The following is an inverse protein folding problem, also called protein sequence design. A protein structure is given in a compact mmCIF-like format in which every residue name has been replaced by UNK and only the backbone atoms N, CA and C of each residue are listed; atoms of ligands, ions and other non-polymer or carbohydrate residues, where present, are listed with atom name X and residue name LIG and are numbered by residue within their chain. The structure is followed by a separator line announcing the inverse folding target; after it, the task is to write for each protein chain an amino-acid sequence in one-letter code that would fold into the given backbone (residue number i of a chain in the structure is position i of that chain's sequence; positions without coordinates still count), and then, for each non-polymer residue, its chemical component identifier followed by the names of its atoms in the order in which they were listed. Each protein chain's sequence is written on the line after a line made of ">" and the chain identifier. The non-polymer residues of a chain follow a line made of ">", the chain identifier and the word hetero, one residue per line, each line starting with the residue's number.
data_IF_678518888687
#
_entry.id   IF_678518888687
#
_cell.length_a   1.000
_cell.length_b   1.000
_cell.length_c   1.000
_cell.angle_alpha   90.00
_cell.angle_beta   90.00
_cell.angle_gamma   90.00
#
_symmetry.space_group_name_H-M   'P 1'
#
loop_
_entity.id
_entity.type
_entity.pdbx_description
1 polymer ?
#
# COMPACT_ATOMS: atom_id res chain seq x y z
N UNK A 1 22.07 -27.26 19.31
CA UNK A 1 20.90 -27.02 20.01
C UNK A 1 19.99 -26.44 19.00
N UNK A 2 19.02 -26.87 18.55
CA UNK A 2 17.77 -26.57 17.60
C UNK A 2 16.42 -25.98 18.43
N UNK A 3 16.06 -25.00 17.99
CA UNK A 3 14.82 -24.26 18.68
C UNK A 3 13.59 -24.96 18.62
N UNK A 4 13.84 -26.23 18.28
CA UNK A 4 12.70 -27.04 18.13
C UNK A 4 12.51 -27.87 19.34
N UNK A 5 13.40 -28.11 19.91
CA UNK A 5 13.72 -28.82 21.10
C UNK A 5 13.85 -28.47 22.39
N UNK A 6 13.50 -26.69 22.70
CA UNK A 6 12.95 -25.82 23.63
C UNK A 6 11.81 -25.73 23.85
N UNK A 7 11.24 -26.01 24.62
CA UNK A 7 9.70 -25.28 24.91
C UNK A 7 9.82 -23.69 25.50
N UNK A 8 9.53 -22.47 24.35
CA UNK A 8 9.77 -21.16 24.57
C UNK A 8 8.88 -21.07 26.16
N UNK A 9 7.97 -21.61 26.46
CA UNK A 9 7.48 -20.88 27.53
C UNK A 9 8.17 -21.14 28.82
N UNK A 10 9.47 -22.00 28.89
CA UNK A 10 10.49 -22.55 29.43
C UNK A 10 11.42 -20.94 29.78
N UNK A 11 11.29 -20.22 28.34
CA UNK A 11 12.03 -18.97 28.86
C UNK A 11 11.63 -17.52 29.59
N UNK A 12 10.06 -17.73 29.59
CA UNK A 12 9.12 -16.61 30.27
C UNK A 12 9.47 -17.32 31.39
N UNK A 13 9.82 -18.33 31.70
CA UNK A 13 9.78 -18.55 33.63
C UNK A 13 11.51 -18.33 33.83
N UNK A 14 12.47 -18.40 32.81
CA UNK A 14 13.45 -17.93 32.99
C UNK A 14 14.05 -16.65 33.14
N UNK A 15 13.13 -15.49 32.52
CA UNK A 15 12.87 -13.95 32.67
C UNK A 15 12.41 -13.65 33.67
N UNK A 16 11.35 -13.94 34.25
CA UNK A 16 10.87 -14.16 35.18
C UNK A 16 11.81 -13.87 36.63
N UNK A 17 12.36 -15.14 36.61
CA UNK A 17 12.92 -15.81 38.08
C UNK A 17 14.37 -14.90 38.13
N UNK A 18 15.16 -14.28 36.75
CA UNK A 18 15.84 -13.15 36.94
C UNK A 18 15.34 -12.24 37.39
N UNK A 19 14.39 -11.47 36.81
CA UNK A 19 13.56 -10.35 36.86
C UNK A 19 13.11 -10.36 38.44
N UNK A 20 12.77 -11.33 39.53
CA UNK A 20 12.06 -11.36 40.67
C UNK A 20 13.09 -11.94 42.00
N UNK A 21 14.66 -12.21 41.19
CA UNK A 21 15.33 -12.98 41.97
C UNK A 21 15.00 -14.43 42.93
N UNK A 22 13.76 -14.34 42.39
CA UNK A 22 13.23 -15.53 43.28
C UNK A 22 11.92 -16.80 42.68
N UNK A 23 11.64 -18.09 43.35
CA UNK A 23 11.10 -18.75 42.52
C UNK A 23 9.35 -18.30 42.72
N UNK A 24 9.16 -18.69 43.78
CA UNK A 24 7.87 -17.80 44.55
C UNK A 24 7.75 -16.41 44.13
N UNK A 25 7.72 -15.49 44.10
CA UNK A 25 7.70 -14.33 43.16
C UNK A 25 7.58 -14.52 41.87
N UNK A 26 8.12 -15.12 41.21
CA UNK A 26 8.67 -15.28 39.84
C UNK A 26 7.00 -16.46 39.41
N UNK A 27 6.68 -17.42 40.27
CA UNK A 27 5.60 -17.84 40.12
C UNK A 27 3.90 -17.35 40.17
N UNK A 28 4.38 -16.25 41.21
CA UNK A 28 2.90 -15.46 41.62
C UNK A 28 2.73 -14.73 40.36
N UNK A 29 3.69 -13.82 39.48
CA UNK A 29 3.88 -13.18 38.78
C UNK A 29 3.46 -13.75 36.90
N UNK A 30 4.27 -15.16 37.68
CA UNK A 30 2.93 -16.22 35.65
C UNK A 30 2.15 -16.62 36.22
N UNK A 31 1.30 -16.82 37.66
CA UNK A 31 0.15 -17.63 37.67
C UNK A 31 0.03 -19.20 37.46
N UNK A 32 1.52 -19.41 37.76
CA UNK A 32 2.00 -20.69 38.07
C UNK A 32 2.51 -21.10 39.46
N UNK A 33 2.52 -22.46 39.66
CA UNK A 33 2.68 -23.18 41.12
C UNK A 33 4.60 -22.88 41.20
N UNK A 34 4.92 -22.92 42.91
CA UNK A 34 6.45 -22.82 42.87
C UNK A 34 6.90 -24.26 42.56
N UNK A 35 5.99 -25.36 42.66
CA UNK A 35 6.96 -26.59 41.66
C UNK A 35 6.91 -26.29 40.16
N UNK A 36 6.39 -25.98 40.03
CA UNK A 36 5.79 -25.52 37.80
C UNK A 36 7.17 -24.97 37.63
N UNK A 37 7.70 -23.75 38.17
CA UNK A 37 8.85 -22.79 37.99
C UNK A 37 10.30 -23.67 38.19
N UNK A 38 9.83 -24.44 39.44
CA UNK A 38 11.11 -25.46 40.20
C UNK A 38 11.39 -26.46 38.72
N UNK A 39 10.23 -27.05 38.60
CA UNK A 39 10.27 -28.18 37.32
C UNK A 39 11.11 -27.86 35.69
N UNK A 40 10.57 -26.25 35.41
CA UNK A 40 10.85 -25.49 34.30
C UNK A 40 12.25 -25.02 34.60
N UNK A 41 12.85 -24.71 35.18
CA UNK A 41 14.24 -24.45 35.40
C UNK A 41 14.92 -25.69 35.50
N UNK A 42 14.80 -26.77 36.32
CA UNK A 42 15.16 -28.32 35.96
C UNK A 42 15.56 -28.35 34.38
N UNK A 43 14.26 -28.44 33.68
CA UNK A 43 14.41 -28.76 32.57
C UNK A 43 15.74 -27.94 31.56
N UNK A 44 15.44 -26.21 31.85
CA UNK A 44 16.69 -25.42 31.54
C UNK A 44 17.81 -25.51 31.45
N UNK A 45 18.18 -26.20 33.06
CA UNK A 45 19.42 -26.60 33.41
C UNK A 45 19.81 -27.42 32.53
N UNK A 46 19.17 -28.55 31.93
CA UNK A 46 19.10 -30.07 31.36
C UNK A 46 19.59 -29.34 29.52
N UNK A 47 18.59 -28.32 29.16
CA UNK A 47 18.87 -27.86 27.88
C UNK A 47 20.31 -27.02 28.06
N UNK A 48 21.07 -26.01 28.68
CA UNK A 48 21.82 -25.68 28.39
C UNK A 48 23.48 -25.87 28.93
N UNK A 49 23.04 -26.95 30.12
CA UNK A 49 24.02 -27.43 30.60
C UNK A 49 24.98 -26.56 31.79
N UNK A 50 24.04 -26.05 32.26
CA UNK A 50 24.37 -24.73 32.94
C UNK A 50 23.36 -24.59 34.46
N UNK A 51 23.50 -24.37 35.45
CA UNK A 51 22.53 -23.91 36.43
C UNK A 51 21.54 -23.13 37.02
N UNK A 52 22.19 -21.79 36.22
CA UNK A 52 21.13 -20.78 35.50
C UNK A 52 21.53 -20.03 36.78
N UNK A 53 20.79 -20.24 37.62
CA UNK A 53 20.49 -19.90 38.96
C UNK A 53 21.40 -20.57 40.51
N UNK A 54 21.62 -19.90 41.40
CA UNK A 54 22.25 -20.08 42.25
C UNK A 54 21.47 -19.59 43.28
N UNK A 55 21.59 -20.22 45.02
CA UNK A 55 20.74 -19.76 45.95
C UNK A 55 21.76 -19.11 46.88
N UNK A 56 21.58 -17.54 46.88
CA UNK A 56 22.45 -17.06 48.03
C UNK A 56 21.31 -15.79 49.51
N UNK A 57 21.69 -15.77 49.83
CA UNK A 57 21.12 -15.10 51.23
C UNK A 57 20.32 -13.97 50.42
N UNK A 58 20.58 -13.11 49.72
CA UNK A 58 19.59 -12.28 48.67
C UNK A 58 18.39 -12.79 47.94
N UNK A 59 18.75 -14.32 47.58
CA UNK A 59 17.75 -14.58 46.72
C UNK A 59 18.14 -15.60 45.77
N UNK A 60 17.74 -15.30 44.13
CA UNK A 60 18.52 -16.53 43.18
C UNK A 60 19.11 -15.09 42.43
N UNK A 61 20.74 -15.61 42.66
CA UNK A 61 21.18 -14.79 41.41
C UNK A 61 21.84 -15.59 40.37
N UNK A 62 21.52 -14.75 39.62
CA UNK A 62 22.21 -15.61 38.23
C UNK A 62 23.71 -15.87 37.73
N UNK A 63 24.13 -17.22 37.03
CA UNK A 63 25.08 -17.27 37.02
C UNK A 63 26.27 -16.40 35.51
N UNK A 64 27.06 -16.49 35.13
CA UNK A 64 27.42 -15.62 34.51
C UNK A 64 27.17 -16.22 32.99
N UNK A 65 26.61 -17.37 32.55
CA UNK A 65 26.24 -17.63 31.46
C UNK A 65 24.64 -16.81 31.78
N UNK A 66 24.09 -17.38 32.66
CA UNK A 66 22.41 -16.80 32.48
C UNK A 66 22.49 -15.39 32.43
N UNK A 67 23.60 -14.32 32.83
CA UNK A 67 23.53 -12.74 32.80
C UNK A 67 23.56 -12.33 30.87
N UNK A 68 24.60 -13.38 30.60
CA UNK A 68 24.81 -13.23 28.87
C UNK A 68 23.39 -13.88 28.12
N UNK A 69 22.72 -14.75 28.27
CA UNK A 69 21.27 -15.05 28.02
C UNK A 69 20.30 -14.25 28.26
N UNK A 70 20.40 -13.18 29.09
CA UNK A 70 19.08 -12.44 29.54
C UNK A 70 18.79 -11.69 28.89
N UNK A 71 19.71 -11.27 27.13
CA UNK A 71 19.15 -10.14 26.81
C UNK A 71 18.52 -10.78 25.84
N UNK A 72 19.30 -11.59 24.98
CA UNK A 72 18.81 -12.34 24.03
C UNK A 72 17.49 -12.70 23.95
N UNK A 73 17.11 -13.62 25.26
CA UNK A 73 15.83 -14.46 25.59
C UNK A 73 14.59 -13.01 25.68
N UNK A 74 15.30 -12.19 26.53
CA UNK A 74 14.23 -10.53 26.41
C UNK A 74 13.86 -10.27 25.11
N UNK A 75 14.95 -9.69 24.31
CA UNK A 75 14.32 -9.59 22.84
C UNK A 75 13.51 -10.78 22.03
N UNK A 76 14.26 -12.02 22.19
CA UNK A 76 12.87 -13.09 21.61
C UNK A 76 11.44 -13.34 22.31
N UNK A 77 11.79 -12.61 23.17
CA UNK A 77 10.52 -12.57 24.07
C UNK A 77 9.31 -11.36 23.31
N UNK A 78 10.20 -10.08 23.25
CA UNK A 78 9.57 -9.33 22.84
C UNK A 78 9.07 -9.17 21.58
N UNK A 79 9.67 -10.27 20.73
CA UNK A 79 9.32 -10.07 19.28
C UNK A 79 8.16 -11.39 19.39
N UNK A 80 8.21 -12.69 20.06
CA UNK A 80 7.22 -12.72 20.52
C UNK A 80 5.35 -12.47 20.79
N UNK A 81 6.16 -10.99 22.12
CA UNK A 81 4.68 -10.52 22.47
C UNK A 81 3.99 -9.53 21.30
N UNK A 82 5.06 -8.48 20.59
CA UNK A 82 5.39 -7.97 19.04
C UNK A 82 4.09 -8.60 18.01
N UNK A 83 4.65 -10.05 17.91
CA UNK A 83 3.88 -10.76 17.03
C UNK A 83 2.41 -11.33 17.05
N UNK A 84 2.73 -11.55 18.62
CA UNK A 84 1.20 -11.72 19.26
C UNK A 84 -0.18 -10.65 19.73
N UNK A 85 0.47 -9.37 19.81
CA UNK A 85 -0.02 -8.23 20.28
C UNK A 85 -0.39 -7.61 18.83
N UNK A 86 -0.16 -8.00 17.00
CA UNK A 86 -0.51 -8.38 16.39
C UNK A 86 -2.08 -8.70 16.27
N UNK A 87 -3.02 -8.76 16.95
CA UNK A 87 -3.91 -9.41 16.91
C UNK A 87 -4.73 -8.85 16.01
N UNK A 88 -6.15 -8.88 15.60
CA UNK A 88 -6.57 -8.48 14.06
C UNK A 88 -7.13 -6.96 14.64
N UNK A 89 -6.76 -5.83 15.10
CA UNK A 89 -6.88 -5.13 15.82
C UNK A 89 -6.17 -3.92 14.34
N UNK A 90 -6.74 -3.09 14.04
CA UNK A 90 -5.81 -1.80 13.43
C UNK A 90 -6.04 -0.78 14.37
N UNK A 91 -5.01 0.24 15.02
CA UNK A 91 -4.93 1.50 15.51
C UNK A 91 -4.19 2.22 14.03
N UNK A 92 -5.01 3.29 13.59
CA UNK A 92 -4.52 4.09 13.14
C UNK A 92 -3.92 4.97 13.43
N UNK A 93 -3.98 5.53 14.74
CA UNK A 93 -3.23 6.32 15.64
C UNK A 93 -1.57 5.64 16.47
N UNK A 94 -1.76 4.81 16.33
CA UNK A 94 -0.52 3.98 17.00
C UNK A 94 -0.04 2.85 16.10
N UNK A 95 -0.17 2.47 14.79
CA UNK A 95 0.28 1.53 13.41
C UNK A 95 1.37 1.93 13.25
N UNK A 96 2.79 1.49 12.63
CA UNK A 96 3.78 1.60 11.99
C UNK A 96 3.98 1.01 10.50
N UNK A 97 2.50 0.58 10.17
CA UNK A 97 2.58 -0.40 9.28
C UNK A 97 2.74 0.35 7.67
N UNK A 98 3.54 -0.07 6.43
CA UNK A 98 3.40 0.02 5.10
C UNK A 98 2.24 -0.25 4.68
N UNK A 99 1.61 0.71 3.65
CA UNK A 99 0.61 -0.01 2.74
C UNK A 99 0.98 0.12 1.13
N UNK A 100 1.31 -0.76 0.63
CA UNK A 100 1.87 -0.72 -0.76
C UNK A 100 0.83 -0.72 -1.93
N UNK A 101 0.91 0.15 -2.52
CA UNK A 101 -0.34 0.51 -3.03
C UNK A 101 0.00 0.55 -5.10
N UNK A 102 -0.88 0.26 -5.73
CA UNK A 102 -0.50 0.44 -7.74
C UNK A 102 -1.83 1.52 -8.07
N UNK A 103 -1.01 2.43 -8.69
CA UNK A 103 -1.36 4.13 -9.53
C UNK A 103 -0.43 3.65 -10.44
N UNK A 104 -1.52 4.42 -11.75
CA UNK A 104 -0.52 4.77 -12.77
C UNK A 104 0.50 6.08 -12.38
N UNK A 105 0.49 6.64 -13.11
CA UNK A 105 1.75 8.05 -13.08
C UNK A 105 0.28 9.12 -13.10
N UNK A 106 -0.36 8.86 -14.18
CA UNK A 106 -1.76 9.89 -14.01
C UNK A 106 -2.41 9.51 -12.56
N UNK A 107 -2.68 8.29 -11.85
CA UNK A 107 -3.22 8.43 -10.69
C UNK A 107 -2.64 8.76 -9.69
N UNK A 108 -1.47 8.62 -9.88
CA UNK A 108 -0.68 9.41 -8.57
C UNK A 108 -0.39 11.04 -9.09
N UNK A 109 -0.34 11.78 -10.11
CA UNK A 109 -0.77 12.86 -9.98
C UNK A 109 -2.13 13.69 -9.35
N UNK A 110 -3.24 13.03 -9.56
CA UNK A 110 -4.21 13.23 -8.97
C UNK A 110 -4.79 13.18 -7.54
N UNK A 111 -4.36 11.40 -6.98
CA UNK A 111 -4.80 10.53 -6.00
C UNK A 111 -4.14 11.23 -4.67
N UNK A 112 -2.60 11.20 -5.25
CA UNK A 112 -1.42 10.95 -3.93
C UNK A 112 -1.26 12.41 -2.99
N UNK A 113 -1.31 12.73 -3.99
CA UNK A 113 -0.89 14.51 -2.50
C UNK A 113 -2.15 14.62 -1.81
N UNK A 114 -3.42 14.17 -1.77
CA UNK A 114 -4.81 14.48 -1.04
C UNK A 114 -4.45 12.95 -0.19
N UNK A 115 -5.04 11.77 -0.65
CA UNK A 115 -4.60 10.85 -0.32
C UNK A 115 -3.32 10.80 1.22
N UNK A 116 -2.14 11.50 0.81
CA UNK A 116 -0.83 11.33 1.70
C UNK A 116 -1.54 12.69 2.91
N UNK A 117 -1.80 13.32 2.44
CA UNK A 117 -1.77 14.16 3.36
C UNK A 117 -3.06 13.95 4.62
N UNK A 118 -4.02 13.07 3.53
CA UNK A 118 -5.55 12.43 5.03
C UNK A 118 -4.21 11.11 5.69
N UNK A 119 -4.09 10.48 4.89
CA UNK A 119 -3.12 9.35 5.85
C UNK A 119 -2.06 9.94 7.23
N UNK A 120 -1.43 10.93 7.03
CA UNK A 120 -0.52 11.59 7.87
C UNK A 120 -1.37 12.24 8.77
N UNK A 121 -2.43 12.90 8.79
CA UNK A 121 -3.38 13.37 9.27
C UNK A 121 -3.79 12.08 10.21
N UNK A 122 -4.41 10.94 9.75
CA UNK A 122 -5.33 10.63 10.43
C UNK A 122 -4.58 9.20 11.29
N UNK A 123 -2.93 8.89 10.73
CA UNK A 123 -2.32 7.72 10.97
C UNK A 123 -0.87 8.28 10.61
N UNK A 124 0.13 8.55 11.57
CA UNK A 124 1.09 9.73 11.54
C UNK A 124 2.39 8.65 10.83
N UNK A 125 2.15 7.47 11.72
CA UNK A 125 2.78 6.15 11.74
C UNK A 125 2.92 5.56 10.62
N UNK A 126 1.66 5.36 9.90
CA UNK A 126 1.31 5.00 8.57
C UNK A 126 2.33 5.52 7.44
N UNK A 127 3.07 4.26 6.54
CA UNK A 127 4.29 4.55 5.05
C UNK A 127 3.24 4.17 4.05
N UNK A 128 3.18 4.87 2.74
CA UNK A 128 2.82 4.65 1.73
C UNK A 128 3.92 4.60 0.33
N UNK A 129 3.69 3.52 -0.01
CA UNK A 129 4.69 2.86 -1.20
C UNK A 129 3.95 2.89 -2.26
N UNK A 130 4.10 3.75 -3.39
CA UNK A 130 4.28 3.00 -4.55
C UNK A 130 4.43 2.27 -5.28
N UNK A 131 3.88 1.48 -5.85
CA UNK A 131 4.48 0.37 -6.50
C UNK A 131 4.76 0.33 -7.93
N UNK A 132 5.73 0.28 -8.78
CA UNK A 132 5.39 0.10 -9.56
C UNK A 132 5.57 -0.84 -10.75
N UNK A 133 4.22 -1.56 -11.54
CA UNK A 133 4.01 -3.05 -11.81
C UNK A 133 3.42 -2.92 -13.79
N UNK A 134 3.71 -3.64 -14.00
CA UNK A 134 2.57 -3.96 -15.26
C UNK A 134 1.30 -4.13 -14.61
N UNK A 135 0.85 -3.91 -15.86
CA UNK A 135 -0.78 -4.30 -15.34
C UNK A 135 -1.58 -5.61 -15.54
N UNK A 136 -0.25 -6.56 -16.13
CA UNK A 136 -1.26 -7.53 -16.14
C UNK A 136 -0.47 -8.45 -14.45
N UNK A 137 0.24 -8.03 -14.04
CA UNK A 137 1.29 -8.15 -13.13
C UNK A 137 0.02 -8.08 -11.29
N UNK A 138 -1.18 -7.41 -11.53
CA UNK A 138 -1.33 -6.46 -10.17
C UNK A 138 -2.63 -7.50 -9.83
N UNK A 139 -3.03 -8.41 -10.45
CA UNK A 139 -4.36 -9.36 -9.92
C UNK A 139 -3.12 -10.25 -8.98
N UNK A 140 -1.83 -10.74 -9.31
CA UNK A 140 -1.33 -11.96 -8.55
C UNK A 140 -0.36 -10.90 -7.29
N UNK A 141 -0.14 -9.68 -7.60
CA UNK A 141 0.63 -8.78 -6.48
C UNK A 141 -0.46 -8.64 -5.29
N UNK A 142 -1.74 -8.41 -5.77
CA UNK A 142 -2.74 -8.48 -4.84
C UNK A 142 -3.09 -9.66 -4.19
N UNK A 143 -3.21 -10.50 -4.68
CA UNK A 143 -3.50 -12.13 -4.16
C UNK A 143 -2.48 -12.44 -3.75
N UNK A 144 -1.13 -12.37 -3.46
CA UNK A 144 -0.30 -12.60 -2.72
C UNK A 144 0.34 -11.57 -1.52
N UNK A 145 -0.30 -10.34 -1.37
CA UNK A 145 0.13 -9.51 -0.81
C UNK A 145 0.75 -8.41 -0.66
N UNK A 146 1.84 -8.48 -2.16
CA UNK A 146 3.01 -7.74 -2.64
C UNK A 146 2.06 -6.38 -2.55
N UNK A 147 1.06 -6.34 -3.25
CA UNK A 147 0.19 -4.95 -2.89
C UNK A 147 -1.28 -5.01 -1.85
N UNK A 148 -1.06 -3.89 -1.40
CA UNK A 148 -2.72 -3.86 -1.01
C UNK A 148 -4.08 -3.55 -1.40
N UNK A 149 -3.66 -2.57 -1.98
CA UNK A 149 -4.48 -2.10 -3.01
C UNK A 149 -4.25 -1.81 -4.61
N UNK A 150 -4.92 -1.57 -5.67
CA UNK A 150 -5.30 -0.75 -6.54
C UNK A 150 -5.70 0.07 -6.95
N UNK A 151 -5.52 1.48 -7.44
CA UNK A 151 -6.59 2.29 -7.41
C UNK A 151 -6.38 2.86 -9.03
N UNK A 152 -7.17 2.48 -9.95
CA UNK A 152 -7.30 3.59 -11.03
C UNK A 152 -8.63 2.64 -12.32
N UNK A 153 -8.35 3.21 -13.21
CA UNK A 153 -9.06 2.17 -14.43
C UNK A 153 -8.74 1.05 -15.10
N UNK A 154 -8.69 -0.70 -14.17
CA UNK A 154 -8.25 -1.49 -14.33
C UNK A 154 -9.31 -2.23 -14.59
N UNK A 155 -9.54 -2.61 -16.05
CA UNK A 155 -10.88 -3.19 -16.54
C UNK A 155 -10.71 -4.73 -16.87
N UNK A 156 -9.68 -5.01 -16.77
CA UNK A 156 -9.11 -6.44 -16.81
C UNK A 156 -9.34 -7.34 -15.38
N UNK A 157 -9.39 -6.65 -14.31
CA UNK A 157 -9.59 -6.73 -13.18
C UNK A 157 -10.99 -8.16 -12.84
N UNK A 158 -10.47 -8.88 -12.56
CA UNK A 158 -11.87 -9.51 -12.41
C UNK A 158 -11.70 -10.88 -10.97
N UNK A 159 -12.96 -11.46 -10.46
CA UNK A 159 -12.85 -12.22 -9.54
C UNK A 159 -11.77 -13.48 -9.61
N UNK A 160 -10.43 -12.95 -8.50
CA UNK A 160 -11.04 -12.99 -6.94
C UNK A 160 -10.95 -11.78 -6.44
N UNK A 161 -10.10 -10.90 -7.67
CA UNK A 161 -10.33 -9.15 -7.02
C UNK A 161 -11.39 -8.02 -6.96
N UNK A 162 -11.88 -7.83 -5.79
CA UNK A 162 -12.95 -6.91 -5.14
C UNK A 162 -12.18 -5.43 -5.79
N UNK A 163 -13.88 -4.94 -6.18
CA UNK A 163 -13.54 -3.87 -6.67
C UNK A 163 -14.88 -2.82 -5.82
N UNK A 164 -14.34 -1.63 -5.42
CA UNK A 164 -15.56 -0.37 -4.88
C UNK A 164 -15.38 1.23 -6.31
N UNK A 165 -16.69 1.43 -6.59
CA UNK A 165 -16.25 2.23 -7.56
C UNK A 165 -16.22 3.63 -6.82
N UNK A 166 -15.35 4.67 -8.06
CA UNK A 166 -14.92 6.07 -6.96
C UNK A 166 -16.08 6.62 -7.77
N UNK A 167 -15.32 7.12 -9.12
CA UNK A 167 -15.91 7.72 -9.94
C UNK A 167 -16.19 7.38 -11.87
N UNK A 168 -16.70 7.82 -12.52
CA UNK A 168 -16.60 7.99 -14.04
C UNK A 168 -16.11 9.49 -14.33
N UNK A 169 -15.02 9.09 -15.15
CA UNK A 169 -13.85 10.27 -16.07
C UNK A 169 -14.22 10.28 -17.50
N UNK A 170 -14.58 11.10 -17.97
CA UNK A 170 -14.80 11.29 -19.10
C UNK A 170 -13.42 11.74 -19.44
N UNK A 171 -13.34 11.57 -20.96
CA UNK A 171 -11.93 11.92 -22.03
C UNK A 171 -12.26 13.77 -21.92
N UNK A 172 -10.78 14.99 -22.62
CA UNK A 172 -10.78 15.74 -22.91
C UNK A 172 -9.62 16.00 -23.61
N UNK A 173 -9.58 16.99 -24.86
CA UNK A 173 -8.39 16.95 -25.26
C UNK A 173 -7.56 18.26 -24.95
N UNK A 174 -6.74 18.11 -24.18
CA UNK A 174 -5.81 18.99 -23.96
C UNK A 174 -4.34 19.47 -24.80
N UNK A 175 -3.96 20.94 -24.74
CA UNK A 175 -3.42 21.43 -25.98
C UNK A 175 -3.09 22.98 -24.96
N UNK A 176 -1.80 23.37 -25.58
CA UNK A 176 -1.42 24.79 -25.17
C UNK A 176 -2.44 26.11 -25.08
N UNK A 177 -2.60 26.81 -24.78
CA UNK A 177 -3.52 27.68 -24.08
C UNK A 177 -3.97 28.75 -25.29
N UNK A 178 -2.38 28.91 -26.08
CA UNK A 178 -3.11 29.82 -26.63
C UNK A 178 -3.16 29.24 -28.29
N UNK A 179 -2.97 27.73 -28.71
CA UNK A 179 -3.18 26.75 -29.72
C UNK A 179 -4.79 26.91 -30.44
N UNK A 180 -4.33 27.39 -31.52
CA UNK A 180 -5.31 28.10 -32.63
C UNK A 180 -6.72 27.84 -32.56
N UNK A 181 -6.82 26.43 -32.61
CA UNK A 181 -8.27 25.64 -32.26
C UNK A 181 -8.73 26.17 -30.86
N UNK A 182 -10.13 26.61 -31.31
CA UNK A 182 -10.88 27.29 -30.27
C UNK A 182 -12.23 25.90 -30.21
N UNK A 183 -12.61 25.23 -31.19
CA UNK A 183 -13.67 24.57 -31.34
C UNK A 183 -12.94 23.36 -31.84
N UNK A 184 -12.85 22.09 -31.40
CA UNK A 184 -12.38 21.21 -32.07
C UNK A 184 -13.34 20.27 -32.64
N UNK A 185 -13.43 20.29 -33.73
CA UNK A 185 -14.35 19.52 -34.66
C UNK A 185 -13.94 18.59 -35.86
N UNK A 186 -14.19 17.19 -35.96
CA UNK A 186 -14.15 16.28 -36.91
C UNK A 186 -12.59 16.43 -37.95
N UNK A 187 -12.82 17.58 -38.49
CA UNK A 187 -11.82 17.80 -39.11
C UNK A 187 -10.46 18.06 -38.56
N UNK A 188 -10.74 19.12 -37.78
CA UNK A 188 -9.44 19.85 -37.05
C UNK A 188 -9.43 18.31 -35.96
N UNK A 189 -9.70 17.93 -35.62
CA UNK A 189 -9.14 16.39 -34.68
C UNK A 189 -8.19 15.84 -35.53
N UNK A 190 -8.62 15.74 -37.02
CA UNK A 190 -7.97 14.87 -37.95
C UNK A 190 -6.67 15.18 -38.47
N UNK A 191 -6.44 16.83 -38.52
CA UNK A 191 -5.75 17.55 -39.43
C UNK A 191 -4.62 17.73 -38.40
N UNK A 192 -5.42 17.97 -37.12
CA UNK A 192 -3.92 18.22 -36.14
C UNK A 192 -3.08 16.82 -35.75
N UNK A 193 -2.18 17.01 -34.94
CA UNK A 193 -0.87 16.54 -34.89
C UNK A 193 -0.97 15.83 -33.12
N UNK A 194 -0.97 14.78 -32.38
CA UNK A 194 -1.12 14.29 -31.36
C UNK A 194 0.05 13.53 -30.85
N UNK A 195 -0.10 13.63 -29.48
CA UNK A 195 0.72 13.05 -28.47
C UNK A 195 0.05 11.77 -27.71
N UNK A 196 0.55 10.51 -27.70
CA UNK A 196 -0.11 8.94 -27.93
C UNK A 196 0.44 9.01 -26.19
N UNK A 197 0.41 8.68 -25.48
CA UNK A 197 0.83 7.94 -24.16
C UNK A 197 0.56 6.31 -24.33
N UNK A 198 1.47 5.41 -24.29
CA UNK A 198 1.30 4.27 -24.57
C UNK A 198 1.26 3.87 -23.01
N UNK A 199 -0.03 3.80 -22.81
CA UNK A 199 0.15 3.37 -21.18
C UNK A 199 -0.91 1.67 -21.18
N UNK A 200 -0.42 0.82 -21.18
CA UNK A 200 -1.36 -0.69 -21.33
C UNK A 200 -3.02 -0.16 -20.51
N UNK A 201 -3.13 0.17 -19.24
CA UNK A 201 -4.00 -0.23 -18.60
C UNK A 201 -5.50 0.48 -18.53
N UNK A 202 -5.57 1.36 -19.66
CA UNK A 202 -6.96 2.09 -19.98
C UNK A 202 -7.37 3.06 -21.54
N UNK A 203 -6.01 2.78 -22.40
CA UNK A 203 -5.95 3.60 -23.26
C UNK A 203 -6.60 3.25 -24.60
N UNK A 204 -6.85 2.33 -24.48
CA UNK A 204 -8.05 1.30 -25.81
C UNK A 204 -8.84 1.76 -25.77
N UNK A 205 -10.03 2.33 -24.79
CA UNK A 205 -11.37 2.47 -24.80
C UNK A 205 -11.12 4.44 -25.98
N UNK A 206 -10.00 4.77 -25.54
CA UNK A 206 -10.00 6.25 -26.48
C UNK A 206 -9.75 5.16 -28.08
N UNK A 207 -8.85 4.41 -28.59
CA UNK A 207 -8.63 3.89 -29.73
C UNK A 207 -9.74 3.22 -30.04
N UNK A 208 -10.65 2.42 -29.48
CA UNK A 208 -11.84 1.74 -30.08
C UNK A 208 -12.63 2.65 -29.99
N UNK A 209 -13.07 3.50 -29.46
CA UNK A 209 -14.17 4.71 -29.73
C UNK A 209 -13.95 5.68 -31.24
N UNK A 210 -12.39 6.09 -31.26
CA UNK A 210 -11.91 6.72 -32.65
C UNK A 210 -12.12 5.98 -33.97
N UNK A 211 -11.74 4.42 -33.39
CA UNK A 211 -11.81 3.57 -34.67
C UNK A 211 -13.36 3.50 -34.99
N UNK A 212 -14.02 3.12 -34.12
CA UNK A 212 -15.88 3.15 -33.81
C UNK A 212 -16.91 4.26 -35.34
N UNK A 213 -15.61 5.34 -34.60
CA UNK A 213 -16.35 6.58 -35.21
C UNK A 213 -15.36 6.71 -36.45
N UNK A 214 -14.74 5.88 -37.05
CA UNK A 214 -13.91 6.42 -38.30
C UNK A 214 -12.71 7.36 -38.17
N UNK A 215 -12.60 7.66 -36.90
CA UNK A 215 -11.61 9.04 -36.79
C UNK A 215 -10.07 8.47 -36.34
N UNK A 216 -9.65 8.60 -37.71
CA UNK A 216 -7.98 8.32 -37.23
C UNK A 216 -6.92 9.96 -37.04
N UNK A 217 -5.94 9.24 -36.42
CA UNK A 217 -5.40 10.88 -36.11
C UNK A 217 -3.81 10.31 -36.07
N UNK A 218 -3.04 11.98 -36.71
CA UNK A 218 -1.41 11.63 -37.12
C UNK A 218 -0.87 11.74 -35.50
N UNK A 219 -0.18 10.49 -35.11
CA UNK A 219 0.34 10.21 -34.12
C UNK A 219 1.74 10.84 -34.48
N UNK A 220 2.23 11.67 -34.11
CA UNK A 220 3.69 12.86 -33.46
C UNK A 220 4.27 12.20 -32.88
N UNK A 221 4.08 12.28 -31.65
CA UNK A 221 4.49 11.54 -30.62
C UNK A 221 3.72 10.22 -29.57
N UNK A 222 5.11 9.55 -29.37
CA UNK A 222 4.69 8.62 -28.07
C UNK A 222 5.32 8.46 -27.02
N UNK A 223 4.69 8.27 -26.10
CA UNK A 223 5.31 8.82 -24.45
C UNK A 223 4.69 7.27 -23.28
N UNK A 224 5.28 7.00 -23.24
CA UNK A 224 5.56 6.08 -22.28
C UNK A 224 4.52 6.49 -20.74
N UNK A 225 4.56 7.74 -20.69
CA UNK A 225 3.96 8.05 -18.92
C UNK A 225 3.44 9.83 -19.64
N UNK A 226 1.98 10.10 -18.42
CA UNK A 226 1.89 11.20 -18.70
C UNK A 226 1.97 12.46 -17.91
N UNK A 227 3.28 12.60 -16.79
CA UNK A 227 3.98 13.23 -16.16
C UNK A 227 4.62 14.14 -17.24
N UNK A 228 4.93 13.80 -18.45
CA UNK A 228 5.65 14.72 -19.30
C UNK A 228 4.76 15.13 -20.35
N UNK A 229 4.00 15.25 -20.61
CA UNK A 229 2.58 16.21 -21.19
C UNK A 229 2.31 17.40 -21.56
N UNK A 230 2.07 18.11 -19.96
CA UNK A 230 2.38 19.24 -20.18
C UNK A 230 3.38 20.25 -20.62
N UNK A 231 4.33 19.17 -20.21
CA UNK A 231 5.90 20.05 -21.07
C UNK A 231 6.02 20.09 -22.17
N UNK A 232 5.33 19.14 -22.90
CA UNK A 232 5.55 19.26 -24.21
C UNK A 232 4.31 19.89 -25.05
N UNK A 233 3.40 20.06 -24.49
CA UNK A 233 2.19 20.36 -25.01
C UNK A 233 2.29 22.57 -25.22
N UNK A 234 3.26 22.32 -23.90
CA UNK A 234 3.29 23.85 -23.83
C UNK A 234 3.74 24.79 -25.13
N UNK A 235 4.91 23.65 -25.11
CA UNK A 235 5.79 23.90 -26.04
C UNK A 235 5.93 23.76 -28.17
N UNK A 236 4.62 23.43 -28.08
CA UNK A 236 4.03 22.29 -29.31
C UNK A 236 2.13 22.75 -29.48
N UNK A 237 2.02 22.77 -31.11
CA UNK A 237 0.85 22.39 -31.02
C UNK A 237 0.11 21.04 -31.20
N UNK A 238 0.64 19.96 -30.61
CA UNK A 238 0.24 18.53 -29.74
C UNK A 238 -1.05 18.70 -29.48
N UNK A 239 -2.13 17.94 -29.57
CA UNK A 239 -3.15 17.24 -29.00
C UNK A 239 -2.83 16.35 -27.93
N UNK A 240 -3.44 15.85 -26.90
CA UNK A 240 -3.25 15.15 -25.87
C UNK A 240 -4.60 14.42 -25.26
N UNK A 241 -5.41 13.63 -26.04
CA UNK A 241 -6.45 12.98 -25.19
C UNK A 241 -6.24 12.23 -23.94
N UNK A 242 -6.70 12.71 -22.83
CA UNK A 242 -6.48 12.26 -21.26
C UNK A 242 -7.55 12.15 -20.51
N UNK A 243 -8.12 11.67 -19.46
CA UNK A 243 -9.05 11.49 -18.51
C UNK A 243 -9.44 13.47 -17.85
N UNK A 244 -9.94 13.55 -18.30
CA UNK A 244 -10.51 15.26 -17.46
C UNK A 244 -10.42 15.81 -16.09
N UNK A 245 -10.01 14.54 -14.93
CA UNK A 245 -9.64 15.32 -14.12
C UNK A 245 -8.14 15.68 -13.89
N UNK A 246 -7.29 14.99 -14.59
CA UNK A 246 -5.92 14.85 -15.24
C UNK A 246 -5.65 16.49 -15.82
N UNK A 247 -6.91 16.33 -17.22
CA UNK A 247 -6.10 17.35 -17.63
C UNK A 247 -6.67 18.97 -17.23
N UNK A 248 -7.99 18.84 -16.45
CA UNK A 248 -8.03 19.83 -15.07
C UNK A 248 -6.76 20.39 -14.23
N UNK A 249 -6.08 19.19 -13.43
CA UNK A 249 -4.78 19.34 -12.94
C UNK A 249 -3.77 20.18 -13.67
N UNK A 250 -3.68 19.80 -14.90
CA UNK A 250 -2.43 20.39 -15.98
C UNK A 250 -3.22 21.85 -16.12
N UNK A 251 -4.55 21.78 -16.11
CA UNK A 251 -5.39 23.59 -17.00
C UNK A 251 -4.42 24.51 -15.56
N UNK A 252 -4.78 23.91 -14.41
CA UNK A 252 -4.44 25.09 -13.14
C UNK A 252 -3.42 25.53 -12.65
N UNK A 253 -1.98 24.87 -13.49
CA UNK A 253 -0.85 24.99 -13.41
C UNK A 253 -0.62 26.21 -14.48
N UNK A 254 -1.74 26.44 -15.23
CA UNK A 254 -1.32 27.61 -16.32
C UNK A 254 -0.60 27.07 -17.74
N UNK A 255 -0.34 27.59 -18.73
CA UNK A 255 0.14 26.87 -19.79
C UNK A 255 -1.04 26.58 -20.64
N UNK A 256 -2.23 25.73 -20.31
CA UNK A 256 -2.87 24.68 -21.02
C UNK A 256 -4.45 24.71 -20.96
N UNK A 257 -4.77 24.84 -22.40
CA UNK A 257 -6.95 24.35 -22.05
C UNK A 257 -7.09 23.01 -22.51
N UNK A 258 -8.44 22.67 -22.55
CA UNK A 258 -8.98 21.45 -23.05
C UNK A 258 -10.60 21.80 -23.46
N UNK A 259 -10.73 21.13 -24.77
CA UNK A 259 -11.88 20.99 -25.32
C UNK A 259 -12.29 19.58 -25.18
N UNK A 260 -13.27 19.19 -25.56
CA UNK A 260 -14.14 18.34 -25.17
C UNK A 260 -13.60 16.99 -26.72
N UNK A 261 -13.83 15.79 -27.02
CA UNK A 261 -13.30 15.17 -27.93
C UNK A 261 -14.57 15.25 -29.22
N UNK A 262 -14.18 15.54 -29.99
CA UNK A 262 -15.42 15.70 -31.31
C UNK A 262 -16.09 14.31 -31.34
N UNK A 263 -15.86 13.11 -30.73
CA UNK A 263 -16.57 12.31 -30.55
C UNK A 263 -17.01 11.61 -29.63
N UNK A 264 -18.03 10.82 -29.06
CA UNK A 264 -18.16 10.47 -27.91
C UNK A 264 -17.68 9.11 -27.37
N UNK A 265 -16.49 9.15 -26.43
CA UNK A 265 -15.70 8.36 -25.70
C UNK A 265 -15.95 7.75 -24.27
N UNK A 266 -16.74 6.91 -24.02
CA UNK A 266 -16.66 5.93 -23.17
C UNK A 266 -15.95 6.71 -21.56
N UNK A 267 -16.79 6.91 -20.62
CA UNK A 267 -15.60 7.12 -19.74
C UNK A 267 -14.99 6.55 -18.71
N UNK A 268 -13.81 6.41 -18.40
CA UNK A 268 -13.28 5.70 -17.06
C UNK A 268 -13.71 5.45 -16.15
N UNK A 269 -14.14 3.97 -15.73
CA UNK A 269 -14.72 3.94 -14.40
C UNK A 269 -13.38 3.57 -13.27
N UNK A 270 -13.28 4.33 -12.92
CA UNK A 270 -12.68 4.36 -11.61
C UNK A 270 -12.79 4.13 -10.46
N UNK A 271 -12.14 2.95 -9.98
CA UNK A 271 -11.94 2.17 -8.74
C UNK A 271 -10.73 2.00 -7.66
N UNK A 272 -11.56 1.24 -6.60
CA UNK A 272 -10.18 0.89 -5.45
C UNK A 272 -10.35 -0.78 -5.90
N UNK A 273 -9.15 -1.90 -5.79
CA UNK A 273 -9.31 -2.72 -6.29
C UNK A 273 -8.24 -3.47 -4.89
N UNK A 274 -9.00 -4.70 -4.50
CA UNK A 274 -8.63 -5.34 -3.73
C UNK A 274 -8.38 -6.98 -3.77
N UNK A 275 -7.37 -7.87 -3.01
CA UNK A 275 -8.12 -9.12 -3.22
C UNK A 275 -9.24 -9.69 -2.05
N UNK A 276 -9.96 -10.75 -2.49
CA UNK A 276 -10.89 -10.77 -1.28
C UNK A 276 -10.48 -11.34 -0.24
N UNK A 277 -9.40 -11.92 -0.14
CA UNK A 277 -8.25 -12.39 1.04
C UNK A 277 -7.97 -11.44 1.50
N UNK A 278 -8.08 -10.60 2.08
CA UNK A 278 -8.19 -9.17 2.91
C UNK A 278 -9.34 -8.00 3.00
N UNK A 279 -10.59 -8.52 2.68
CA UNK A 279 -11.74 -7.93 2.35
C UNK A 279 -11.92 -7.83 4.45
N UNK A 280 -11.73 -8.81 4.90
CA UNK A 280 -11.80 -8.48 6.50
C UNK A 280 -10.49 -8.22 6.98
N UNK A 281 -9.42 -7.77 6.65
CA UNK A 281 -8.45 -7.34 6.99
C UNK A 281 -8.34 -5.36 7.60
N UNK A 282 -8.58 -4.68 9.03
CA UNK A 282 -8.71 -3.77 9.52
C UNK A 282 -7.95 -2.91 8.57
N UNK A 283 -6.86 -3.39 8.43
CA UNK A 283 -5.89 -1.78 8.11
C UNK A 283 -5.99 -1.87 6.55
N UNK A 284 -6.09 -2.89 5.66
CA UNK A 284 -6.74 -2.56 4.45
C UNK A 284 -7.78 -2.02 4.08
N UNK A 285 -8.97 -2.03 5.28
CA UNK A 285 -10.73 -1.58 4.46
C UNK A 285 -9.98 -0.10 5.70
N UNK A 286 -9.65 -0.12 6.48
CA UNK A 286 -9.30 1.57 6.85
C UNK A 286 -8.84 2.46 5.55
N UNK A 287 -7.78 1.54 5.34
CA UNK A 287 -7.44 2.39 3.76
C UNK A 287 -8.15 2.59 2.30
N UNK A 288 -9.07 1.73 2.45
CA UNK A 288 -10.13 0.98 1.47
C UNK A 288 -11.07 2.47 1.47
N UNK A 289 -11.27 2.58 2.93
CA UNK A 289 -12.41 4.08 3.04
C UNK A 289 -11.78 5.45 3.09
N UNK A 290 -10.52 5.28 3.55
CA UNK A 290 -9.49 6.56 3.00
C UNK A 290 -9.95 6.63 1.66
N UNK A 291 -9.60 6.16 0.86
CA UNK A 291 -9.46 6.47 -0.77
C UNK A 291 -10.94 6.43 -1.34
N UNK A 292 -12.30 6.21 -0.61
CA UNK A 292 -13.42 6.11 -0.85
C UNK A 292 -13.92 6.85 -0.58
N UNK A 293 -13.61 7.50 0.81
CA UNK A 293 -14.37 8.96 1.30
C UNK A 293 -13.96 10.40 0.47
N UNK A 294 -12.23 10.26 0.20
CA UNK A 294 -11.52 11.19 -0.70
C UNK A 294 -12.04 11.36 -2.14
N UNK A 295 -12.07 10.17 -2.63
CA UNK A 295 -12.63 10.18 -4.15
C UNK A 295 -13.61 9.72 -5.01
N UNK A 296 -14.64 8.85 -3.65
CA UNK A 296 -16.10 8.54 -3.91
C UNK A 296 -16.86 9.46 -4.24
N UNK A 297 -17.77 9.28 -5.05
CA UNK A 297 -19.26 10.23 -5.99
C UNK A 297 -20.39 9.71 -4.42
N UNK A 298 -20.41 11.05 -3.68
CA UNK A 298 -21.58 10.77 -3.00
C UNK A 298 -22.85 10.52 -3.47
#
# INVERSE_FOLDING_TARGET
>A
MNVRDVDLNLLRVFDAVLRERGVTPAAAGLGLTQPAVSNALARLRGVFGDRLFVRTPGGMDATPFARELAEPVRQALALIDAALAHGPGFDPGSTTRAFRFYMSDLGQIEFLPPLIERVQRAAPGVRLEAVALEVDDIADALATGALDLAVGFLPGLGPPVRRRALFRDPYLCLMRADHPIKALTRRKFQEASHALVTYKGGHRVVEEALERAGLARRIALRLPHFTVVPMVLERTDLLCTLPARVARVFERRGGLKSLAPPVPIPPADVAVHWHERFEADPGNRWLREQVSELFGQK
#
